data_IF_738880267581
#
_entry.id   IF_738880267581
#
_cell.length_a   1.000
_cell.length_b   1.000
_cell.length_c   1.000
_cell.angle_alpha   90.00
_cell.angle_beta   90.00
_cell.angle_gamma   90.00
#
_symmetry.space_group_name_H-M   'P 1'
#
loop_
_entity.id
_entity.type
_entity.pdbx_description
1 polymer ?
#
# COMPACT_ATOMS: atom_id res chain seq x y z
N UNK A 1 -28.79 36.16 -40.55
CA UNK A 1 -28.95 35.07 -41.57
C UNK A 1 -28.02 34.06 -41.07
N UNK A 2 -26.76 33.79 -42.04
CA UNK A 2 -25.52 32.66 -42.31
C UNK A 2 -25.43 31.93 -40.98
N UNK A 3 -24.93 33.38 -39.97
CA UNK A 3 -24.30 32.38 -38.37
C UNK A 3 -25.74 31.81 -37.80
N UNK A 4 -27.15 31.91 -38.03
CA UNK A 4 -27.82 31.24 -36.86
C UNK A 4 -28.54 30.09 -37.65
N UNK A 5 -28.33 29.83 -39.07
CA UNK A 5 -27.81 28.47 -39.86
C UNK A 5 -27.00 28.22 -39.68
N UNK A 6 -25.49 27.97 -39.40
CA UNK A 6 -24.17 27.68 -39.19
C UNK A 6 -24.65 26.53 -37.41
N UNK A 7 -24.84 27.58 -36.32
CA UNK A 7 -25.67 27.04 -35.31
C UNK A 7 -26.57 25.96 -35.46
N UNK A 8 -27.65 25.90 -36.02
CA UNK A 8 -29.01 25.13 -36.29
C UNK A 8 -28.46 23.81 -37.14
N UNK A 9 -27.79 23.74 -38.12
CA UNK A 9 -26.98 23.03 -38.82
C UNK A 9 -25.52 22.21 -37.48
N UNK A 10 -25.07 22.49 -36.64
CA UNK A 10 -24.17 22.14 -35.91
C UNK A 10 -24.76 21.01 -34.70
N UNK A 11 -25.80 21.49 -34.12
CA UNK A 11 -26.60 21.45 -32.95
C UNK A 11 -27.82 20.02 -33.78
N UNK A 12 -28.12 19.82 -35.01
CA UNK A 12 -28.90 18.90 -35.59
C UNK A 12 -27.41 17.90 -36.07
N UNK A 13 -25.99 18.19 -36.37
CA UNK A 13 -25.10 17.11 -36.05
C UNK A 13 -25.02 16.30 -34.88
N UNK A 14 -24.98 17.72 -33.80
CA UNK A 14 -24.43 17.04 -32.35
C UNK A 14 -25.38 15.97 -31.82
N UNK A 15 -26.95 16.25 -32.24
CA UNK A 15 -27.82 15.51 -31.75
C UNK A 15 -27.68 13.87 -32.69
N UNK A 16 -27.29 14.06 -33.83
CA UNK A 16 -27.28 12.71 -34.46
C UNK A 16 -26.11 11.68 -34.32
N UNK A 17 -24.76 12.54 -33.70
CA UNK A 17 -23.98 11.49 -33.15
C UNK A 17 -23.71 11.43 -32.03
N UNK A 18 -24.79 12.37 -31.05
CA UNK A 18 -25.58 11.40 -29.98
C UNK A 18 -26.25 10.42 -29.79
N UNK A 19 -27.29 10.05 -30.84
CA UNK A 19 -28.01 9.06 -31.57
C UNK A 19 -27.31 8.21 -31.56
N UNK A 20 -26.48 8.26 -32.92
CA UNK A 20 -25.49 6.86 -33.14
C UNK A 20 -24.80 6.50 -32.14
N UNK A 21 -24.34 7.38 -31.09
CA UNK A 21 -23.77 7.07 -29.89
C UNK A 21 -24.43 5.92 -28.99
N UNK A 22 -25.70 6.58 -28.59
CA UNK A 22 -26.53 5.57 -28.01
C UNK A 22 -26.96 4.06 -28.46
N UNK A 23 -27.32 4.51 -30.03
CA UNK A 23 -27.55 3.13 -30.43
C UNK A 23 -26.28 1.96 -30.27
N UNK A 24 -25.10 2.96 -30.51
CA UNK A 24 -23.54 1.57 -30.67
C UNK A 24 -23.07 1.18 -28.82
N UNK A 25 -23.46 2.20 -27.95
CA UNK A 25 -23.43 1.74 -26.60
C UNK A 25 -24.55 0.10 -26.71
N UNK A 26 -25.86 0.29 -26.60
CA UNK A 26 -26.90 -0.15 -27.05
C UNK A 26 -26.78 -1.89 -27.77
N UNK A 27 -26.28 -1.63 -28.91
CA UNK A 27 -25.49 -2.61 -29.51
C UNK A 27 -24.30 -3.50 -28.87
N UNK A 28 -23.45 -2.72 -28.00
CA UNK A 28 -22.10 -3.04 -27.25
C UNK A 28 -22.71 -4.15 -26.11
N UNK A 29 -23.74 -3.70 -25.79
CA UNK A 29 -24.07 -3.85 -23.90
C UNK A 29 -24.93 -4.99 -24.41
N UNK A 30 -25.44 -5.61 -25.20
CA UNK A 30 -26.18 -6.33 -25.96
C UNK A 30 -25.02 -7.81 -26.47
N UNK A 31 -24.32 -7.08 -27.04
CA UNK A 31 -23.14 -8.25 -27.19
C UNK A 31 -22.58 -8.53 -26.48
N UNK A 32 -21.89 -7.99 -25.30
CA UNK A 32 -21.45 -8.49 -24.10
C UNK A 32 -22.16 -8.81 -22.95
N UNK A 33 -23.38 -9.03 -23.21
CA UNK A 33 -24.57 -9.72 -22.24
C UNK A 33 -24.51 -11.01 -23.22
N UNK A 34 -24.60 -11.28 -24.59
CA UNK A 34 -24.34 -12.26 -25.07
C UNK A 34 -22.55 -12.99 -24.57
N UNK A 35 -22.02 -12.77 -24.67
CA UNK A 35 -20.71 -13.48 -24.43
C UNK A 35 -20.62 -13.38 -23.12
N UNK A 36 -21.50 -13.10 -22.19
CA UNK A 36 -21.08 -13.32 -20.78
C UNK A 36 -21.91 -14.69 -20.96
N UNK A 37 -23.79 -14.71 -21.07
CA UNK A 37 -24.29 -15.66 -20.92
C UNK A 37 -23.31 -17.39 -21.60
N UNK A 38 -22.50 -16.87 -22.64
CA UNK A 38 -21.69 -18.05 -23.27
C UNK A 38 -20.31 -18.88 -22.25
N UNK A 39 -20.16 -17.63 -21.71
CA UNK A 39 -19.23 -18.21 -20.91
C UNK A 39 -19.57 -18.79 -19.89
N UNK A 40 -20.61 -17.77 -19.02
CA UNK A 40 -20.92 -18.36 -18.04
C UNK A 40 -21.93 -19.56 -18.31
N UNK A 41 -22.41 -20.25 -19.46
CA UNK A 41 -22.50 -21.42 -19.68
C UNK A 41 -21.51 -22.62 -19.58
N UNK A 42 -20.22 -22.44 -20.30
CA UNK A 42 -19.17 -22.92 -20.40
C UNK A 42 -18.30 -23.07 -19.29
N UNK A 43 -18.55 -22.11 -17.95
CA UNK A 43 -17.66 -22.43 -16.79
C UNK A 43 -18.84 -23.31 -16.19
N UNK A 44 -20.70 -23.21 -16.24
CA UNK A 44 -21.21 -24.15 -15.32
C UNK A 44 -20.80 -25.77 -15.90
N UNK A 45 -20.42 -25.84 -17.42
CA UNK A 45 -20.35 -27.27 -17.81
C UNK A 45 -18.99 -27.57 -17.54
N UNK A 46 -17.87 -26.40 -17.48
CA UNK A 46 -16.29 -27.56 -17.26
C UNK A 46 -16.11 -27.46 -15.21
N UNK A 47 -16.94 -26.84 -14.71
CA UNK A 47 -16.19 -26.24 -13.24
C UNK A 47 -16.17 -27.38 -12.71
N UNK A 48 -17.06 -28.65 -12.65
CA UNK A 48 -17.11 -30.08 -12.13
C UNK A 48 -15.89 -30.85 -11.80
N UNK A 49 -15.65 -30.56 -13.26
CA UNK A 49 -14.22 -30.88 -14.08
C UNK A 49 -12.92 -30.59 -13.76
N UNK A 50 -12.77 -29.22 -13.30
CA UNK A 50 -11.77 -28.40 -13.03
C UNK A 50 -11.44 -28.97 -11.61
N UNK A 51 -12.56 -28.45 -10.99
CA UNK A 51 -12.58 -28.29 -9.18
C UNK A 51 -11.72 -30.19 -9.31
N UNK A 52 -12.27 -31.56 -9.93
CA UNK A 52 -11.58 -32.52 -9.22
C UNK A 52 -10.91 -32.78 -9.80
N UNK A 53 -9.91 -32.23 -10.73
CA UNK A 53 -8.69 -32.40 -11.47
C UNK A 53 -7.30 -31.31 -10.41
N UNK A 54 -8.00 -30.27 -9.64
CA UNK A 54 -7.13 -29.67 -9.03
C UNK A 54 -7.47 -30.47 -7.89
N UNK A 55 -8.46 -30.67 -7.05
CA UNK A 55 -8.39 -31.45 -5.61
C UNK A 55 -7.38 -32.96 -6.20
N UNK A 56 -7.66 -33.74 -7.34
CA UNK A 56 -5.77 -34.88 -7.56
C UNK A 56 -5.16 -34.48 -7.60
N UNK A 57 -4.48 -33.26 -7.97
CA UNK A 57 -3.33 -32.67 -7.62
C UNK A 57 -2.60 -32.17 -6.56
N UNK A 58 -4.04 -31.78 -5.84
CA UNK A 58 -3.75 -31.00 -4.56
C UNK A 58 -3.54 -32.29 -3.53
N UNK A 59 -4.12 -33.37 -3.90
CA UNK A 59 -3.62 -34.81 -3.05
C UNK A 59 -2.69 -35.64 -3.48
N UNK A 60 -1.51 -34.66 -4.71
CA UNK A 60 -0.38 -35.55 -4.82
C UNK A 60 -0.28 -36.38 -6.01
N UNK A 61 -1.34 -36.52 -6.85
CA UNK A 61 -1.99 -37.46 -7.69
C UNK A 61 -1.41 -36.67 -8.85
N UNK A 62 -0.83 -37.61 -10.13
CA UNK A 62 -0.89 -37.14 -10.95
C UNK A 62 -1.84 -37.22 -11.93
N UNK A 63 -2.23 -36.16 -13.13
CA UNK A 63 -3.58 -35.95 -14.03
C UNK A 63 -3.34 -36.96 -15.23
N UNK A 64 -4.08 -37.64 -15.82
CA UNK A 64 -4.08 -38.41 -16.93
C UNK A 64 -3.87 -37.51 -18.19
N UNK A 65 -3.34 -38.59 -19.56
CA UNK A 65 -3.15 -37.60 -20.58
C UNK A 65 -4.29 -36.92 -21.37
N UNK A 66 -5.40 -37.66 -21.08
CA UNK A 66 -6.77 -37.41 -21.06
C UNK A 66 -7.25 -36.10 -20.47
N UNK A 67 -6.90 -36.06 -19.32
CA UNK A 67 -7.00 -34.81 -18.35
C UNK A 67 -6.49 -33.85 -18.84
N UNK A 68 -5.14 -33.87 -18.87
CA UNK A 68 -4.43 -33.36 -19.37
C UNK A 68 -4.86 -32.38 -21.28
N UNK A 69 -5.28 -33.56 -21.90
CA UNK A 69 -5.83 -32.89 -23.20
C UNK A 69 -7.41 -32.36 -23.30
N UNK A 70 -7.82 -32.48 -22.43
CA UNK A 70 -9.05 -31.83 -22.02
C UNK A 70 -9.14 -30.48 -21.59
N UNK A 71 -8.51 -30.05 -20.38
CA UNK A 71 -7.83 -28.79 -20.25
C UNK A 71 -7.25 -27.76 -21.20
N UNK A 72 -6.33 -28.21 -21.98
CA UNK A 72 -5.55 -27.77 -23.32
C UNK A 72 -6.57 -27.07 -24.33
N UNK A 73 -7.83 -28.59 -24.42
CA UNK A 73 -8.26 -27.36 -25.19
C UNK A 73 -9.49 -26.39 -24.84
N UNK A 74 -9.86 -26.73 -23.70
CA UNK A 74 -10.24 -25.30 -22.95
C UNK A 74 -9.49 -24.00 -23.29
N UNK A 75 -8.48 -24.32 -22.38
CA UNK A 75 -7.18 -22.90 -22.57
C UNK A 75 -6.81 -22.95 -24.57
N UNK A 76 -6.60 -23.67 -25.22
CA UNK A 76 -7.18 -22.69 -26.46
C UNK A 76 -8.12 -22.49 -27.48
N UNK A 77 -9.30 -22.06 -26.65
CA UNK A 77 -10.39 -21.68 -26.97
C UNK A 77 -10.69 -20.71 -25.75
N UNK A 78 -10.73 -19.61 -26.48
CA UNK A 78 -10.81 -17.68 -26.12
C UNK A 78 -11.88 -17.40 -24.96
N UNK A 79 -12.90 -18.35 -24.95
CA UNK A 79 -14.37 -18.46 -24.24
C UNK A 79 -14.40 -19.46 -23.07
N UNK A 80 -13.96 -20.46 -23.38
CA UNK A 80 -13.55 -21.41 -22.46
C UNK A 80 -11.76 -21.14 -21.48
N UNK A 81 -11.56 -20.92 -22.25
CA UNK A 81 -9.99 -20.39 -21.39
C UNK A 81 -11.07 -18.74 -20.44
N UNK A 82 -11.71 -18.01 -20.83
CA UNK A 82 -12.27 -16.90 -19.56
C UNK A 82 -13.06 -17.90 -19.18
N UNK A 83 -13.71 -18.85 -19.29
CA UNK A 83 -14.26 -19.75 -17.81
C UNK A 83 -13.89 -20.55 -17.11
N UNK A 84 -12.74 -21.03 -17.68
CA UNK A 84 -11.77 -21.50 -17.04
C UNK A 84 -10.80 -20.36 -15.64
N UNK A 85 -10.44 -19.81 -16.55
CA UNK A 85 -9.70 -18.27 -15.68
C UNK A 85 -10.68 -17.89 -14.33
N UNK A 86 -12.47 -17.57 -14.79
CA UNK A 86 -13.03 -17.39 -13.41
C UNK A 86 -12.94 -18.69 -12.30
N UNK A 87 -13.16 -19.86 -13.05
CA UNK A 87 -12.90 -20.72 -11.48
C UNK A 87 -11.46 -20.44 -11.38
N UNK A 88 -10.20 -20.51 -11.54
CA UNK A 88 -8.97 -20.59 -10.96
C UNK A 88 -9.23 -19.59 -10.10
N UNK A 89 -9.31 -18.21 -10.68
CA UNK A 89 -9.44 -17.04 -9.74
C UNK A 89 -10.54 -17.39 -8.17
N UNK A 90 -11.37 -18.18 -8.76
CA UNK A 90 -12.53 -17.89 -7.22
C UNK A 90 -11.89 -19.36 -6.40
N UNK A 91 -11.28 -20.60 -7.09
CA UNK A 91 -10.66 -21.30 -6.25
C UNK A 91 -9.21 -20.90 -5.59
N UNK A 92 -8.71 -19.79 -6.21
CA UNK A 92 -7.30 -19.62 -5.57
C UNK A 92 -8.14 -18.81 -4.17
N UNK A 93 -8.99 -17.91 -4.24
CA UNK A 93 -9.42 -17.54 -2.75
C UNK A 93 -10.63 -18.25 -2.01
N UNK A 94 -10.88 -19.43 -2.54
CA UNK A 94 -11.31 -20.07 -1.28
C UNK A 94 -10.59 -20.29 0.08
N UNK A 95 -11.32 -20.39 1.11
CA UNK A 95 -11.14 -20.61 2.40
C UNK A 95 -10.82 -21.92 3.06
N UNK A 96 -11.89 -22.38 2.59
CA UNK A 96 -11.93 -24.19 3.19
C UNK A 96 -11.06 -24.87 2.93
N UNK A 97 -10.46 -24.75 1.01
CA UNK A 97 -9.81 -25.96 0.55
C UNK A 97 -8.42 -24.92 -0.16
N UNK A 98 -7.29 -25.35 0.35
CA UNK A 98 -6.29 -24.36 -0.61
C UNK A 98 -6.12 -25.32 -1.56
N UNK A 99 -6.04 -24.93 -2.43
CA UNK A 99 -5.47 -25.64 -3.90
C UNK A 99 -4.35 -25.35 -4.35
N UNK A 100 -3.56 -26.51 -5.06
CA UNK A 100 -1.99 -26.71 -5.57
C UNK A 100 -2.26 -25.96 -7.03
N UNK A 101 -2.38 -24.60 -7.19
CA UNK A 101 -2.43 -23.59 -8.76
C UNK A 101 -1.88 -23.86 -9.62
N UNK A 102 0.07 -23.81 -8.66
CA UNK A 102 0.66 -23.70 -9.11
C UNK A 102 1.12 -25.20 -10.23
N UNK A 103 0.99 -26.12 -9.15
CA UNK A 103 1.02 -28.04 -9.48
C UNK A 103 0.74 -27.93 -10.26
N UNK A 104 -0.79 -28.14 -10.92
CA UNK A 104 -2.10 -27.99 -11.41
C UNK A 104 -1.69 -27.50 -13.22
N UNK A 105 -1.22 -25.93 -13.28
CA UNK A 105 -0.93 -25.17 -13.75
C UNK A 105 0.66 -25.55 -14.39
N UNK A 106 1.16 -26.16 -13.84
CA UNK A 106 2.59 -26.46 -14.71
C UNK A 106 2.78 -27.56 -15.52
N UNK A 107 1.67 -28.06 -15.62
CA UNK A 107 1.08 -29.19 -16.75
C UNK A 107 0.76 -28.61 -18.61
N UNK A 108 0.62 -27.44 -18.19
CA UNK A 108 -0.48 -26.43 -19.04
C UNK A 108 1.02 -25.62 -19.73
N UNK A 109 2.22 -25.72 -19.18
CA UNK A 109 3.44 -24.53 -18.72
C UNK A 109 3.66 -24.25 -20.56
N UNK A 110 4.06 -25.38 -21.65
CA UNK A 110 4.40 -25.19 -22.70
C UNK A 110 2.96 -24.18 -23.79
N UNK A 111 1.80 -24.21 -23.27
CA UNK A 111 0.71 -23.71 -23.75
C UNK A 111 0.80 -21.87 -23.53
N UNK A 112 1.30 -21.74 -21.99
CA UNK A 112 0.99 -20.83 -21.38
C UNK A 112 2.50 -19.93 -21.94
N UNK A 113 3.53 -20.32 -22.33
CA UNK A 113 4.61 -19.68 -23.04
C UNK A 113 4.53 -19.47 -24.18
N UNK A 114 4.03 -20.47 -24.60
CA UNK A 114 3.79 -20.24 -26.35
C UNK A 114 2.56 -18.65 -26.77
N UNK A 115 1.83 -18.47 -25.59
CA UNK A 115 1.18 -17.18 -25.74
C UNK A 115 1.70 -15.71 -25.31
N UNK A 116 3.09 -16.12 -24.87
CA UNK A 116 4.07 -15.04 -24.50
C UNK A 116 3.44 -14.04 -25.70
N UNK A 117 4.26 -14.40 -26.82
CA UNK A 117 5.09 -13.69 -27.51
C UNK A 117 3.59 -13.12 -28.45
N UNK A 118 2.41 -13.45 -28.20
CA UNK A 118 0.91 -13.14 -28.68
C UNK A 118 0.42 -11.59 -28.19
N UNK A 119 0.72 -12.30 -26.92
CA UNK A 119 0.12 -11.12 -25.94
C UNK A 119 1.01 -9.74 -25.95
N UNK A 120 2.82 -9.70 -25.89
CA UNK A 120 3.18 -8.68 -26.05
C UNK A 120 3.00 -8.18 -26.80
N UNK A 121 2.62 -8.59 -27.53
CA UNK A 121 2.18 -7.76 -28.85
C UNK A 121 0.59 -6.79 -29.01
N UNK A 122 -0.09 -7.44 -27.87
CA UNK A 122 -1.03 -6.95 -27.68
C UNK A 122 -1.57 -5.40 -27.19
N UNK A 123 -3.01 -4.73 -27.74
CA UNK A 123 -3.32 -3.55 -26.65
C UNK A 123 -3.30 -3.88 -25.26
N UNK A 124 -3.11 -2.95 -24.44
CA UNK A 124 -2.93 -2.80 -22.78
C UNK A 124 -4.46 -3.55 -22.06
N UNK A 125 -5.34 -4.11 -22.71
CA UNK A 125 -6.06 -4.11 -22.23
C UNK A 125 -6.55 -6.00 -21.84
N UNK A 126 -6.19 -6.39 -23.50
CA UNK A 126 -5.58 -8.03 -23.27
C UNK A 126 -4.58 -8.34 -22.66
N UNK A 127 -3.37 -7.34 -22.54
CA UNK A 127 -2.39 -7.53 -21.96
C UNK A 127 -2.29 -7.82 -20.38
N UNK A 128 -2.79 -6.85 -20.29
CA UNK A 128 -3.68 -6.71 -18.19
C UNK A 128 -3.77 -8.01 -18.38
N UNK A 129 -5.21 -8.85 -18.80
CA UNK A 129 -5.72 -9.78 -18.54
C UNK A 129 -5.10 -10.87 -18.51
N UNK A 130 -4.19 -11.19 -19.58
CA UNK A 130 -3.07 -12.23 -19.76
C UNK A 130 -2.09 -12.22 -18.65
N UNK A 131 -1.51 -10.91 -18.29
CA UNK A 131 -0.62 -10.70 -16.97
C UNK A 131 -1.32 -11.30 -15.55
N UNK A 132 -2.62 -10.57 -15.62
CA UNK A 132 -3.20 -11.07 -14.08
C UNK A 132 -3.19 -12.62 -14.28
N UNK A 133 -3.46 -13.12 -15.68
CA UNK A 133 -3.95 -14.69 -15.19
C UNK A 133 -2.99 -15.37 -14.84
N UNK A 134 -1.56 -14.94 -15.45
CA UNK A 134 -0.28 -15.68 -15.34
C UNK A 134 0.44 -15.28 -13.72
N UNK A 135 -0.26 -14.43 -12.96
CA UNK A 135 -0.42 -14.14 -11.45
C UNK A 135 -1.14 -15.24 -10.63
N UNK A 136 -2.36 -15.24 -11.51
CA UNK A 136 -3.20 -16.24 -11.28
C UNK A 136 -2.69 -17.68 -11.00
N UNK A 137 -1.47 -17.73 -11.68
CA UNK A 137 -1.72 -19.24 -11.95
C UNK A 137 -0.30 -19.97 -11.08
N UNK A 138 0.99 -18.84 -10.49
CA UNK A 138 1.57 -19.21 -10.12
C UNK A 138 2.42 -19.53 -9.97
N UNK A 139 3.32 -19.85 -11.67
CA UNK A 139 4.03 -20.35 -12.70
C UNK A 139 5.52 -19.71 -12.44
N UNK A 140 6.01 -20.10 -11.88
CA UNK A 140 7.49 -19.35 -11.84
C UNK A 140 8.27 -20.75 -12.88
N UNK A 141 8.75 -19.68 -13.89
CA UNK A 141 8.94 -19.93 -15.16
C UNK A 141 10.46 -19.09 -15.53
N UNK A 142 11.34 -19.46 -16.14
CA UNK A 142 12.44 -18.49 -16.83
C UNK A 142 11.36 -17.13 -17.91
N UNK A 143 10.94 -17.74 -18.45
CA UNK A 143 10.15 -16.83 -19.57
C UNK A 143 8.81 -16.48 -19.16
N UNK A 144 8.28 -16.60 -18.02
CA UNK A 144 6.89 -15.38 -17.44
C UNK A 144 7.72 -14.66 -16.96
N UNK A 145 8.72 -15.07 -16.18
CA UNK A 145 9.38 -13.38 -15.21
C UNK A 145 9.97 -13.16 -16.13
N UNK A 146 10.76 -13.17 -17.15
CA UNK A 146 11.34 -12.10 -18.30
C UNK A 146 10.22 -11.31 -18.64
N UNK A 147 9.03 -12.17 -18.88
CA UNK A 147 7.84 -11.19 -19.94
C UNK A 147 7.13 -10.51 -18.94
N UNK A 148 7.39 -10.76 -17.65
CA UNK A 148 6.72 -9.56 -16.76
C UNK A 148 7.64 -8.63 -16.17
N UNK A 149 8.94 -8.59 -16.01
CA UNK A 149 9.87 -7.68 -15.99
C UNK A 149 10.03 -7.02 -16.96
N UNK A 150 9.64 -7.36 -18.46
CA UNK A 150 9.76 -6.58 -19.17
C UNK A 150 8.50 -5.69 -19.64
N UNK A 151 7.43 -5.72 -18.88
CA UNK A 151 6.21 -5.58 -18.48
C UNK A 151 6.18 -4.45 -17.47
N UNK A 152 7.09 -4.26 -16.90
CA UNK A 152 7.06 -3.69 -15.92
C UNK A 152 7.42 -1.93 -16.49
N UNK A 153 8.30 -1.99 -17.60
CA UNK A 153 8.70 -0.68 -18.74
C UNK A 153 7.64 -0.14 -19.40
N UNK A 154 6.36 -1.01 -19.44
CA UNK A 154 5.25 -0.97 -20.38
C UNK A 154 4.88 0.81 -20.48
N UNK A 155 4.10 1.65 -21.59
CA UNK A 155 3.24 2.63 -21.02
C UNK A 155 2.23 2.56 -20.52
N UNK A 156 1.44 1.65 -20.58
CA UNK A 156 0.02 1.83 -19.69
C UNK A 156 0.63 1.21 -17.91
N UNK A 157 0.05 2.50 -17.67
CA UNK A 157 0.23 2.26 -15.94
C UNK A 157 -0.41 0.94 -15.21
N UNK A 158 -1.59 0.59 -15.82
CA UNK A 158 -1.97 -0.71 -15.62
C UNK A 158 -1.57 -1.96 -16.12
N UNK A 159 -0.74 -1.96 -17.27
CA UNK A 159 0.43 -3.04 -17.48
C UNK A 159 0.97 -2.66 -16.16
N UNK A 160 2.23 -2.26 -16.22
CA UNK A 160 3.10 -2.20 -15.06
C UNK A 160 2.61 -2.88 -13.75
N UNK A 161 1.30 -1.84 -13.18
CA UNK A 161 0.73 -2.39 -12.09
C UNK A 161 0.46 -4.41 -11.87
N UNK A 162 0.04 -4.75 -12.90
CA UNK A 162 -0.73 -6.33 -12.95
C UNK A 162 0.93 -6.42 -13.23
N UNK A 163 1.97 -6.71 -13.79
CA UNK A 163 3.28 -7.36 -13.36
C UNK A 163 3.88 -7.32 -12.30
N UNK A 164 4.20 -6.15 -11.58
CA UNK A 164 4.27 -6.08 -10.53
C UNK A 164 3.57 -6.99 -9.45
N UNK A 165 2.23 -6.97 -9.50
CA UNK A 165 1.41 -7.43 -8.46
C UNK A 165 1.67 -9.25 -9.31
N UNK A 166 1.68 -9.71 -10.27
CA UNK A 166 1.73 -11.09 -11.04
C UNK A 166 3.13 -11.54 -10.07
N UNK A 167 4.01 -10.30 -9.93
CA UNK A 167 5.34 -11.18 -10.06
C UNK A 167 5.51 -11.55 -8.35
N UNK A 168 4.38 -10.66 -7.57
CA UNK A 168 4.31 -10.75 -6.32
C UNK A 168 3.49 -11.58 -6.25
N UNK A 169 2.50 -12.38 -6.65
CA UNK A 169 1.37 -13.65 -6.64
C UNK A 169 2.61 -14.69 -6.77
N UNK A 170 3.14 -14.79 -7.69
CA UNK A 170 3.99 -15.94 -8.30
C UNK A 170 4.48 -16.15 -6.83
N UNK A 171 5.49 -15.34 -5.91
CA UNK A 171 5.89 -15.71 -4.60
C UNK A 171 7.22 -15.91 -4.44
N UNK A 172 8.03 -15.75 -5.51
CA UNK A 172 9.56 -15.83 -5.34
C UNK A 172 9.88 -14.42 -5.16
N UNK A 173 10.35 -14.10 -3.49
CA UNK A 173 10.47 -13.00 -3.16
C UNK A 173 12.09 -12.30 -4.02
N UNK A 174 13.02 -13.23 -4.63
CA UNK A 174 14.28 -12.59 -4.79
C UNK A 174 13.66 -11.58 -6.06
N UNK A 175 12.90 -12.51 -7.19
CA UNK A 175 12.18 -11.92 -8.64
C UNK A 175 11.37 -10.29 -7.63
N UNK A 176 10.68 -10.59 -6.98
CA UNK A 176 9.93 -9.52 -6.59
C UNK A 176 11.02 -8.32 -6.19
N UNK A 177 12.05 -8.35 -5.46
CA UNK A 177 12.87 -7.46 -4.85
C UNK A 177 13.69 -6.96 -6.19
N UNK A 178 14.30 -7.42 -7.13
CA UNK A 178 14.50 -7.79 -8.46
C UNK A 178 14.21 -6.61 -9.34
N UNK A 179 12.22 -6.77 -9.48
CA UNK A 179 11.81 -5.98 -10.00
C UNK A 179 11.55 -4.58 -9.09
N UNK A 180 11.34 -4.57 -7.63
CA UNK A 180 11.76 -3.33 -7.35
C UNK A 180 12.69 -2.25 -7.08
N UNK A 181 13.91 -2.88 -6.85
CA UNK A 181 15.27 -2.33 -7.65
C UNK A 181 15.26 -2.07 -9.25
N UNK A 182 15.10 -2.67 -9.77
CA UNK A 182 14.45 -2.35 -11.59
C UNK A 182 13.88 -1.08 -11.75
N UNK A 183 12.55 -1.14 -11.02
CA UNK A 183 11.69 0.26 -10.91
C UNK A 183 12.30 1.10 -10.70
N UNK A 184 13.03 0.89 -9.46
CA UNK A 184 13.64 2.42 -8.29
C UNK A 184 14.62 2.77 -9.55
N UNK A 185 15.48 2.29 -10.20
CA UNK A 185 16.59 2.86 -11.13
C UNK A 185 15.95 3.27 -12.23
N UNK A 186 15.12 2.83 -12.70
CA UNK A 186 14.27 3.36 -14.09
C UNK A 186 13.79 4.08 -13.95
N UNK A 187 13.25 4.72 -12.61
CA UNK A 187 12.32 5.48 -12.15
C UNK A 187 11.10 5.36 -12.71
N UNK A 188 10.29 4.29 -12.60
CA UNK A 188 9.20 3.75 -13.12
C UNK A 188 7.95 3.70 -11.59
N UNK A 189 7.32 4.54 -11.78
CA UNK A 189 6.23 4.63 -10.68
C UNK A 189 4.80 3.73 -10.98
N UNK A 190 4.33 3.33 -10.18
CA UNK A 190 2.82 3.10 -10.25
C UNK A 190 1.85 4.06 -8.76
N UNK A 191 0.58 3.98 -8.99
CA UNK A 191 0.19 4.59 -7.72
C UNK A 191 0.58 3.94 -6.53
N UNK A 192 0.55 4.95 -5.90
CA UNK A 192 1.28 4.78 -4.26
C UNK A 192 0.40 3.46 -2.91
N UNK A 193 -0.98 4.07 -3.59
CA UNK A 193 -1.79 3.01 -2.77
C UNK A 193 -1.77 1.49 -2.95
N UNK A 194 -1.60 1.73 -4.97
CA UNK A 194 -2.17 0.01 -5.05
C UNK A 194 -0.23 -0.95 -4.61
N UNK A 195 0.74 0.20 -4.75
CA UNK A 195 2.14 -0.59 -4.42
C UNK A 195 2.16 -0.76 -3.11
N UNK A 196 1.89 -0.26 -1.81
CA UNK A 196 1.40 -0.61 -0.56
C UNK A 196 0.86 -1.65 -0.36
N UNK A 197 -0.46 -1.43 -1.24
CA UNK A 197 -1.04 -2.71 -1.51
C UNK A 197 -0.51 -4.58 -2.10
N UNK A 198 0.77 -3.91 -2.77
CA UNK A 198 1.38 -5.10 -2.92
C UNK A 198 2.34 -5.68 -2.10
N UNK A 199 3.39 -4.49 -1.44
CA UNK A 199 4.42 -4.39 -0.19
C UNK A 199 3.91 -5.34 0.95
N UNK A 200 2.42 -4.78 1.27
CA UNK A 200 1.67 -5.76 2.22
C UNK A 200 1.17 -7.02 2.03
N UNK A 201 1.03 -7.74 1.09
CA UNK A 201 1.03 -9.09 0.53
C UNK A 201 2.08 -9.96 1.14
N UNK A 202 3.07 -9.24 1.90
CA UNK A 202 4.22 -9.79 2.27
C UNK A 202 4.50 -9.76 3.58
N UNK A 203 3.73 -8.84 4.18
CA UNK A 203 3.56 -8.34 5.83
C UNK A 203 3.95 -9.55 6.48
N UNK A 204 3.60 -10.65 6.37
CA UNK A 204 3.92 -11.82 7.36
C UNK A 204 4.84 -12.77 7.42
N UNK A 205 5.67 -12.44 6.24
CA UNK A 205 6.88 -12.96 5.55
C UNK A 205 8.22 -12.34 6.12
N UNK A 206 8.85 -12.88 7.02
CA UNK A 206 10.57 -12.48 7.81
C UNK A 206 11.28 -12.42 6.81
N UNK A 207 11.23 -13.18 5.63
CA UNK A 207 12.60 -12.97 4.84
C UNK A 207 12.02 -12.25 4.03
N UNK A 208 11.32 -12.05 3.41
CA UNK A 208 10.79 -10.59 2.32
C UNK A 208 10.82 -9.61 2.85
N UNK A 209 10.29 -9.18 3.75
CA UNK A 209 10.98 -7.78 4.92
C UNK A 209 12.30 -7.39 5.06
N UNK A 210 13.16 -9.11 5.64
CA UNK A 210 14.16 -8.28 5.75
C UNK A 210 15.16 -8.28 4.48
N UNK A 211 14.53 -8.73 3.18
CA UNK A 211 15.41 -8.35 2.22
C UNK A 211 15.18 -7.39 1.73
N UNK A 212 13.74 -6.15 1.68
CA UNK A 212 13.17 -5.38 1.58
C UNK A 212 13.89 -4.02 2.34
N UNK A 213 14.22 -4.51 3.53
CA UNK A 213 14.73 -3.71 4.62
C UNK A 213 16.46 -3.69 4.32
N UNK A 214 17.01 -4.49 4.07
CA UNK A 214 18.76 -4.78 3.18
C UNK A 214 18.78 -3.63 2.10
N UNK A 215 17.56 -4.05 0.68
CA UNK A 215 17.74 -2.94 -0.18
C UNK A 215 17.55 -1.23 0.00
N UNK A 216 16.80 -1.22 0.94
CA UNK A 216 15.92 0.69 1.18
C UNK A 216 17.05 1.40 1.03
N UNK A 217 18.65 1.12 0.85
CA UNK A 217 19.31 2.07 0.34
C UNK A 217 19.28 1.93 -0.82
N UNK A 218 19.08 1.22 -1.86
CA UNK A 218 19.54 0.92 -3.27
C UNK A 218 17.99 1.52 -3.88
N UNK A 219 17.40 2.17 -3.08
CA UNK A 219 15.98 2.10 -3.79
C UNK A 219 15.83 3.82 -3.71
N UNK A 220 15.17 4.50 -4.69
CA UNK A 220 15.08 6.12 -4.78
C UNK A 220 13.77 6.49 -3.35
N UNK A 221 14.29 7.85 -3.24
CA UNK A 221 13.36 7.74 -2.07
C UNK A 221 11.88 7.78 -1.74
N UNK A 222 11.15 7.72 -2.80
CA UNK A 222 9.50 7.67 -2.77
C UNK A 222 9.39 5.99 -2.70
N UNK A 223 10.21 5.34 -2.99
CA UNK A 223 9.92 3.74 -3.17
C UNK A 223 10.32 3.52 -1.52
N UNK A 224 11.59 4.09 -0.83
CA UNK A 224 12.11 3.79 0.59
C UNK A 224 10.89 4.30 1.57
N UNK A 225 10.13 5.44 1.58
CA UNK A 225 9.31 5.92 2.23
C UNK A 225 7.55 5.45 1.78
N UNK A 226 7.30 4.49 1.12
CA UNK A 226 6.32 3.17 0.59
C UNK A 226 6.77 2.34 1.35
N UNK A 227 7.64 1.80 0.94
CA UNK A 227 8.10 0.69 2.04
C UNK A 227 8.16 0.24 3.37
N UNK A 228 8.49 2.01 4.16
CA UNK A 228 8.67 1.98 5.01
C UNK A 228 7.39 2.38 6.00
N UNK A 229 6.46 3.35 5.31
CA UNK A 229 5.02 3.00 5.56
C UNK A 229 4.13 1.74 5.72
N UNK A 230 4.41 0.29 4.72
CA UNK A 230 3.75 -0.57 4.53
C UNK A 230 4.41 -0.87 6.32
N UNK A 231 5.62 -1.04 6.30
CA UNK A 231 6.30 -1.56 7.51
C UNK A 231 5.53 -1.47 8.87
N UNK A 232 5.06 0.12 8.63
CA UNK A 232 4.02 0.83 10.25
C UNK A 232 3.29 -0.29 10.54
N UNK A 233 2.67 -1.25 9.87
CA UNK A 233 1.52 -2.27 9.98
C UNK A 233 2.14 -3.31 10.58
N UNK A 234 3.65 -3.55 10.13
CA UNK A 234 4.10 -4.73 11.05
C UNK A 234 4.67 -5.02 12.22
N UNK A 235 4.13 -5.84 13.08
CA UNK A 235 5.47 -5.50 14.39
C UNK A 235 6.01 -6.75 14.28
N UNK A 236 7.41 -6.18 13.70
CA UNK A 236 8.54 -7.06 14.02
C UNK A 236 9.81 -6.21 14.23
N UNK A 237 10.45 -6.76 15.58
CA UNK A 237 11.71 -5.90 16.06
C UNK A 237 12.41 -6.08 15.26
N UNK A 238 12.98 -6.86 14.66
CA UNK A 238 14.11 -6.96 13.50
C UNK A 238 14.15 -5.67 12.59
N UNK A 239 13.09 -5.31 12.34
CA UNK A 239 12.73 -3.88 11.37
C UNK A 239 13.10 -2.84 12.43
N UNK A 240 12.25 -2.82 13.87
CA UNK A 240 12.39 -1.59 14.78
C UNK A 240 14.29 -1.30 14.94
N UNK A 241 15.21 -2.05 14.87
CA UNK A 241 16.80 -1.98 15.36
C UNK A 241 17.23 -1.39 13.78
N UNK A 242 16.90 -2.15 12.46
CA UNK A 242 17.25 -1.80 11.41
C UNK A 242 16.47 -0.22 10.98
N UNK A 243 15.10 0.04 11.11
CA UNK A 243 15.30 1.62 10.75
C UNK A 243 16.03 2.51 12.21
N UNK A 244 16.10 2.10 13.05
CA UNK A 244 16.83 2.95 14.19
C UNK A 244 18.63 2.82 13.37
N UNK A 245 19.10 2.39 13.16
CA UNK A 245 20.38 2.02 12.21
C UNK A 245 20.02 3.30 11.49
N UNK A 246 18.87 3.13 10.39
CA UNK A 246 19.08 3.76 9.69
C UNK A 246 18.71 5.13 9.93
N UNK A 247 18.15 5.85 10.77
CA UNK A 247 17.76 6.76 11.41
C UNK A 247 19.04 7.83 12.02
N UNK A 248 19.95 7.34 11.90
CA UNK A 248 20.87 8.01 12.60
C UNK A 248 21.94 8.13 11.64
N UNK A 249 22.42 7.59 10.22
CA UNK A 249 23.32 8.09 8.85
C UNK A 249 22.23 8.45 8.25
N UNK A 250 20.92 8.33 7.85
CA UNK A 250 19.82 9.17 7.00
C UNK A 250 19.97 10.76 7.10
N UNK A 251 20.62 10.92 5.55
CA UNK A 251 20.22 12.45 5.75
C UNK A 251 19.43 12.70 4.81
N UNK A 252 18.81 12.16 4.03
CA UNK A 252 17.11 12.83 3.41
C UNK A 252 16.21 12.69 4.42
N UNK A 253 15.79 14.45 4.46
CA UNK A 253 14.72 14.40 5.08
C UNK A 253 13.60 13.44 5.52
N UNK A 254 12.94 13.08 4.35
CA UNK A 254 11.40 12.24 3.98
C UNK A 254 11.37 10.96 3.92
N UNK A 255 12.77 10.47 4.50
CA UNK A 255 13.22 9.11 4.40
C UNK A 255 12.88 9.22 6.19
N UNK A 256 13.97 10.10 6.64
CA UNK A 256 13.82 10.46 8.09
C UNK A 256 12.30 10.67 9.05
N UNK A 257 11.49 11.62 8.46
CA UNK A 257 10.43 11.76 8.51
C UNK A 257 9.36 10.21 8.53
N UNK A 258 9.43 9.59 7.88
CA UNK A 258 8.79 8.54 7.41
C UNK A 258 9.12 7.05 8.56
N UNK A 259 10.80 7.18 9.08
CA UNK A 259 11.05 6.46 9.78
C UNK A 259 10.60 6.65 11.38
N UNK A 260 10.45 8.35 11.63
CA UNK A 260 9.71 8.78 13.04
C UNK A 260 8.64 8.43 12.97
N UNK A 261 7.71 8.49 11.71
CA UNK A 261 6.55 8.07 12.42
C UNK A 261 6.15 6.51 11.58
N UNK A 262 7.28 5.41 11.95
CA UNK A 262 7.10 4.45 12.04
C UNK A 262 7.24 3.86 13.61
N UNK A 263 8.25 4.96 14.21
CA UNK A 263 8.40 4.90 15.62
C UNK A 263 7.08 5.88 16.53
N UNK A 264 6.36 6.56 15.95
CA UNK A 264 5.18 6.63 16.59
C UNK A 264 4.16 5.48 16.75
N UNK A 265 3.94 4.56 15.85
CA UNK A 265 3.23 3.80 15.34
C UNK A 265 3.38 2.21 16.47
N UNK A 266 5.08 1.74 16.02
CA UNK A 266 5.55 1.01 16.86
C UNK A 266 6.36 1.09 17.55
N UNK A 267 6.21 1.22 19.01
CA UNK A 267 7.03 1.70 20.61
C UNK A 267 8.61 0.54 20.25
N UNK A 268 9.91 1.40 20.55
CA UNK A 268 11.03 0.38 20.75
C UNK A 268 11.24 1.41 21.55
N UNK A 269 11.98 1.05 23.09
CA UNK A 269 12.82 1.15 23.86
C UNK A 269 14.00 2.24 23.69
N UNK A 270 14.47 1.59 22.52
CA UNK A 270 16.09 2.44 21.98
C UNK A 270 15.78 3.30 21.03
N UNK A 271 14.71 3.67 20.84
CA UNK A 271 14.29 4.64 19.96
C UNK A 271 14.23 5.91 20.43
N UNK A 272 13.97 6.13 21.81
CA UNK A 272 13.75 7.49 22.32
C UNK A 272 14.50 8.17 22.30
N UNK A 273 15.98 7.86 22.82
CA UNK A 273 17.11 8.97 22.62
C UNK A 273 17.38 9.46 21.15
N UNK A 274 17.16 8.65 20.52
CA UNK A 274 17.28 9.34 18.95
C UNK A 274 15.95 10.62 18.52
N UNK A 275 15.14 9.99 18.81
CA UNK A 275 14.32 10.83 19.09
C UNK A 275 14.05 11.76 19.67
N UNK A 276 14.56 12.06 21.03
CA UNK A 276 14.89 13.17 21.63
C UNK A 276 16.26 14.33 20.65
N UNK A 277 17.26 13.60 20.84
CA UNK A 277 18.24 14.60 19.76
C UNK A 277 17.23 15.42 18.39
N UNK A 278 16.25 14.40 17.64
CA UNK A 278 15.34 14.99 16.63
C UNK A 278 14.63 16.16 17.22
N UNK A 279 14.26 16.50 18.43
CA UNK A 279 13.77 17.17 18.52
C UNK A 279 14.61 18.96 18.40
N UNK A 280 15.84 19.06 18.25
CA UNK A 280 17.02 19.78 18.30
C UNK A 280 17.12 19.77 16.27
N UNK A 281 16.28 19.31 15.85
CA UNK A 281 16.58 19.12 14.30
C UNK A 281 16.15 20.80 13.59
N UNK A 282 16.96 20.85 12.58
CA UNK A 282 17.21 21.96 11.75
C UNK A 282 15.78 21.67 11.35
N UNK A 283 15.00 20.84 10.70
CA UNK A 283 13.35 20.69 10.36
C UNK A 283 12.46 20.78 10.96
N UNK A 284 11.56 21.54 11.43
CA UNK A 284 10.37 22.28 11.95
C UNK A 284 9.87 20.41 12.10
N UNK A 285 9.40 20.08 11.11
CA UNK A 285 8.61 18.48 10.19
C UNK A 285 9.35 17.08 11.46
N UNK A 286 10.63 17.15 11.00
CA UNK A 286 11.11 16.37 11.84
C UNK A 286 11.01 16.79 14.14
N UNK A 287 10.86 17.59 14.27
CA UNK A 287 10.91 18.40 15.30
C UNK A 287 9.37 18.02 15.95
N UNK A 288 8.82 18.23 15.20
CA UNK A 288 6.97 18.26 15.34
C UNK A 288 6.59 16.82 15.15
N UNK A 289 7.01 15.84 14.53
CA UNK A 289 6.66 14.57 14.74
C UNK A 289 7.79 13.67 15.81
N UNK A 290 9.08 14.29 15.94
CA UNK A 290 10.04 13.33 16.78
C UNK A 290 8.83 13.61 18.00
N UNK A 291 8.46 14.95 18.69
CA UNK A 291 7.73 15.11 19.88
C UNK A 291 5.88 14.60 19.83
N UNK A 292 5.40 14.25 18.85
CA UNK A 292 4.44 13.53 18.87
C UNK A 292 4.67 11.93 19.03
N UNK A 293 5.87 11.49 18.60
CA UNK A 293 6.29 9.69 18.64
C UNK A 293 6.63 9.67 19.99
N UNK A 294 6.79 10.79 20.80
CA UNK A 294 7.54 10.40 22.52
C UNK A 294 6.04 10.59 23.47
N UNK A 295 5.20 10.72 22.73
CA UNK A 295 3.75 10.18 23.60
C UNK A 295 4.04 8.89 24.05
N UNK A 296 4.66 8.22 23.52
CA UNK A 296 4.66 6.87 23.82
C UNK A 296 5.56 6.47 24.61
N UNK A 297 6.63 7.62 25.12
CA UNK A 297 8.20 6.93 26.26
C UNK A 297 7.89 8.31 27.48
N UNK A 298 7.81 7.03 28.63
CA UNK A 298 8.32 7.38 29.58
C UNK A 298 9.40 7.55 30.45
N UNK A 299 9.83 8.73 30.26
CA UNK A 299 11.24 8.81 31.59
C UNK A 299 11.19 10.61 31.42
N UNK A 300 12.06 10.95 32.99
CA UNK A 300 12.25 11.99 33.40
C UNK A 300 13.37 12.77 32.05
N UNK A 301 13.85 12.24 31.25
CA UNK A 301 14.41 12.74 30.06
C UNK A 301 13.80 13.07 28.80
N UNK A 302 13.04 12.49 28.85
CA UNK A 302 11.28 12.54 27.62
C UNK A 302 10.72 13.81 28.39
N UNK A 303 10.47 13.78 29.08
CA UNK A 303 9.73 14.99 29.97
C UNK A 303 10.26 16.39 29.95
N UNK A 304 11.21 16.76 30.08
CA UNK A 304 12.19 17.59 30.09
C UNK A 304 12.24 17.93 28.87
N UNK A 305 12.65 17.31 27.52
CA UNK A 305 12.92 17.63 26.30
C UNK A 305 11.65 17.97 25.58
N UNK A 306 10.38 17.40 26.16
CA UNK A 306 9.11 17.61 25.40
C UNK A 306 8.78 19.50 26.01
N UNK A 307 9.33 19.28 27.38
CA UNK A 307 8.71 21.06 28.22
C UNK A 307 9.87 22.06 26.82
N UNK A 308 11.14 21.84 26.83
CA UNK A 308 11.68 22.46 25.95
C UNK A 308 11.01 22.72 24.99
N UNK A 309 10.38 21.58 24.45
CA UNK A 309 9.68 21.54 22.78
C UNK A 309 8.25 22.78 23.11
N UNK A 310 8.19 23.22 24.26
CA UNK A 310 7.04 23.73 24.05
C UNK A 310 7.40 24.95 23.66
N UNK A 311 8.74 25.85 23.76
CA UNK A 311 9.66 26.88 23.49
C UNK A 311 9.45 27.19 21.95
N UNK A 312 9.59 26.01 21.34
CA UNK A 312 9.70 26.09 19.90
C UNK A 312 9.21 27.19 19.00
N UNK A 313 10.16 27.74 18.05
CA UNK A 313 9.56 28.71 17.36
C UNK A 313 8.55 28.36 16.17
N UNK A 314 8.36 27.17 15.98
CA UNK A 314 7.07 26.57 15.36
C UNK A 314 5.82 25.99 15.96
N UNK A 315 4.92 26.29 15.96
CA UNK A 315 3.59 26.24 16.52
C UNK A 315 3.06 24.49 16.49
N UNK A 316 3.24 23.94 15.28
CA UNK A 316 3.17 22.60 15.43
C UNK A 316 4.02 21.72 16.45
N UNK A 317 4.84 22.05 16.54
CA UNK A 317 6.09 21.16 17.55
C UNK A 317 5.57 21.65 19.17
N UNK A 318 5.41 22.97 19.02
CA UNK A 318 4.43 23.24 20.49
C UNK A 318 3.50 22.52 20.33
N UNK A 319 2.70 22.35 19.81
CA UNK A 319 1.06 21.77 19.68
C UNK A 319 1.52 19.66 20.05
N UNK A 320 2.56 19.35 19.18
CA UNK A 320 2.82 18.07 19.15
C UNK A 320 3.32 17.92 20.62
N UNK A 321 4.17 18.48 21.51
CA UNK A 321 4.83 18.12 22.75
C UNK A 321 3.56 18.60 24.12
N UNK A 322 2.89 19.63 24.09
CA UNK A 322 1.74 19.56 24.91
C UNK A 322 1.13 18.17 25.09
N UNK A 323 0.81 17.96 23.54
CA UNK A 323 0.02 17.08 23.55
C UNK A 323 0.56 15.30 24.04
N UNK A 324 1.72 15.21 23.85
CA UNK A 324 2.67 14.38 24.62
C UNK A 324 2.72 14.73 25.69
N UNK A 325 2.99 15.88 26.07
CA UNK A 325 3.14 15.70 27.55
C UNK A 325 2.17 15.36 28.10
N UNK A 326 0.97 15.41 27.78
CA UNK A 326 -0.44 15.19 28.36
C UNK A 326 -0.99 13.90 28.11
N UNK A 327 -0.48 13.23 27.01
CA UNK A 327 -0.51 11.30 27.19
C UNK A 327 0.50 10.95 27.67
N UNK A 328 1.00 11.50 28.09
CA UNK A 328 2.40 10.56 29.21
C UNK A 328 2.13 10.84 30.53
N UNK A 329 0.41 11.04 30.50
CA UNK A 329 -0.01 10.93 32.22
C UNK A 329 0.89 11.93 33.03
N UNK A 330 1.37 12.91 32.67
CA UNK A 330 2.05 14.03 32.77
C UNK A 330 1.53 14.62 34.66
N UNK A 331 2.68 14.24 35.51
CA UNK A 331 2.28 15.09 36.66
C UNK A 331 1.63 16.64 36.75
N UNK A 332 0.88 16.39 37.39
CA UNK A 332 0.59 17.92 37.99
C UNK A 332 1.02 18.96 38.00
N UNK A 333 2.44 18.70 38.73
CA UNK A 333 3.90 19.27 39.07
C UNK A 333 4.40 19.78 37.49
N UNK A 334 4.32 19.46 36.43
CA UNK A 334 4.94 19.67 35.10
C UNK A 334 3.94 21.04 34.61
N UNK A 335 2.21 20.69 34.45
CA UNK A 335 2.09 21.52 34.30
C UNK A 335 1.60 22.87 35.02
N UNK A 336 1.94 22.70 36.53
CA UNK A 336 2.10 24.27 37.04
C UNK A 336 3.49 24.54 36.73
N UNK A 337 4.30 24.09 37.03
CA UNK A 337 5.46 24.15 36.43
C UNK A 337 5.72 25.07 34.84
N UNK A 338 5.20 24.54 33.76
CA UNK A 338 5.00 25.02 32.81
C UNK A 338 4.57 26.62 32.52
N UNK A 339 2.95 26.80 33.64
CA UNK A 339 1.96 27.82 33.50
C UNK A 339 2.77 28.74 34.35
N UNK A 340 4.05 28.44 35.19
CA UNK A 340 4.51 29.41 36.27
C UNK A 340 5.90 30.21 35.47
N UNK A 341 6.38 29.39 34.17
CA UNK A 341 7.38 29.88 33.18
C UNK A 341 7.07 31.70 32.48
N UNK A 342 7.89 32.05 32.31
CA UNK A 342 7.78 33.63 31.47
C UNK A 342 6.89 33.29 30.41
N UNK A 343 7.43 32.21 29.65
CA UNK A 343 7.54 31.71 27.86
C UNK A 343 5.81 31.94 27.89
N UNK A 344 5.33 32.83 26.85
CA UNK A 344 3.52 33.12 27.26
C UNK A 344 2.70 31.68 26.07
N UNK A 345 3.71 31.52 24.66
CA UNK A 345 3.42 30.15 23.89
C UNK A 345 3.56 29.06 24.45
N UNK A 346 4.27 28.57 25.54
CA UNK A 346 4.34 27.21 26.31
C UNK A 346 3.18 27.58 27.06
N UNK A 347 2.74 28.28 27.44
CA UNK A 347 1.55 28.57 28.60
C UNK A 347 0.25 28.56 27.74
N UNK A 348 0.37 28.99 26.89
CA UNK A 348 -1.21 29.03 25.83
C UNK A 348 -1.16 27.73 25.14
N UNK A 349 -0.16 27.19 24.17
CA UNK A 349 -0.16 25.91 23.64
C UNK A 349 -0.24 24.87 24.87
N UNK A 350 -0.10 24.77 25.93
CA UNK A 350 -0.66 24.06 27.01
C UNK A 350 -1.73 24.54 27.18
N UNK A 351 -2.57 25.31 28.24
CA UNK A 351 -4.10 25.39 28.11
C UNK A 351 -5.05 25.24 26.83
N UNK A 352 -4.44 25.34 25.87
CA UNK A 352 -5.26 25.22 24.59
C UNK A 352 -5.19 23.58 24.48
N UNK A 353 -4.85 22.67 24.63
CA UNK A 353 -4.61 20.79 24.70
C UNK A 353 -5.01 20.69 25.45
N UNK A 354 -4.71 21.26 26.84
CA UNK A 354 -5.62 21.03 27.97
C UNK A 354 -6.87 21.08 27.92
N UNK A 355 -7.70 22.32 27.31
CA UNK A 355 -8.94 22.79 27.11
C UNK A 355 -9.74 21.72 26.05
N UNK A 356 -8.68 21.26 25.16
CA UNK A 356 -9.33 19.75 24.13
C UNK A 356 -9.71 18.68 24.52
N UNK A 357 -8.55 18.02 25.46
CA UNK A 357 -7.90 16.51 25.86
C UNK A 357 -8.55 16.51 27.05
N UNK A 358 -8.92 17.84 28.13
CA UNK A 358 -8.97 17.60 29.58
C UNK A 358 -9.93 18.55 29.94
N UNK A 359 -10.74 19.21 29.74
CA UNK A 359 -11.72 20.04 30.07
C UNK A 359 -11.73 20.48 31.36
N UNK A 360 -11.64 18.74 32.39
CA UNK A 360 -12.21 18.82 33.94
C UNK A 360 -10.76 19.45 34.43
N UNK A 361 -9.59 19.06 33.83
CA UNK A 361 -8.15 19.33 34.57
C UNK A 361 -8.33 21.08 34.01
N UNK A 362 -8.87 21.59 32.65
CA UNK A 362 -8.42 23.02 32.48
C UNK A 362 -8.91 23.31 33.52
N UNK A 363 -10.30 23.50 34.08
CA UNK A 363 -11.38 23.94 34.70
C UNK A 363 -10.52 24.30 35.87
N UNK A 364 -10.29 22.78 36.21
CA UNK A 364 -9.71 23.68 37.57
C UNK A 364 -8.60 23.89 38.03
N UNK A 365 -7.69 24.11 36.97
CA UNK A 365 -6.56 25.07 36.88
C UNK A 365 -7.02 26.42 37.04
N UNK A 366 -7.74 26.64 36.15
CA UNK A 366 -8.87 28.24 35.95
C UNK A 366 -9.04 28.62 37.31
N UNK A 367 -9.73 27.76 38.13
CA UNK A 367 -10.44 27.95 39.47
C UNK A 367 -9.43 28.26 40.31
N UNK A 368 -8.52 27.83 40.40
CA UNK A 368 -7.30 27.31 41.12
C UNK A 368 -6.47 29.29 41.00
N UNK A 369 -6.27 29.34 39.78
CA UNK A 369 -5.23 30.55 39.48
C UNK A 369 -6.57 31.92 40.00
N UNK A 370 -7.87 31.89 39.58
CA UNK A 370 -8.66 32.76 40.24
C UNK A 370 -8.71 33.22 41.76
N UNK A 371 -8.54 31.65 42.63
CA UNK A 371 -8.41 32.00 43.75
C UNK A 371 -7.40 32.60 44.85
N UNK A 372 -6.56 32.57 44.19
CA UNK A 372 -4.93 32.96 44.13
C UNK A 372 -5.08 34.18 44.05
N UNK A 373 -5.43 34.74 42.83
CA UNK A 373 -5.27 36.06 42.51
C UNK A 373 -6.64 36.79 43.46
N UNK A 374 -7.35 36.25 44.04
CA UNK A 374 -8.60 36.80 45.44
C UNK A 374 -7.80 36.86 46.54
N UNK A 375 -6.65 35.95 47.03
CA UNK A 375 -5.66 35.58 48.18
C UNK A 375 -4.80 36.54 48.23
N UNK A 376 -4.18 37.28 46.82
CA UNK A 376 -3.39 38.03 47.10
C UNK A 376 -3.47 39.84 46.74
N UNK A 377 -4.89 40.07 46.68
CA UNK A 377 -5.47 41.34 46.65
C UNK A 377 -6.05 41.08 48.22
#
# INVERSE_FOLDING_TARGET
>A
MKIVSYIFFSLILFIYVIFISIIYIKFEKRATKRREKKVDKMEQEIREGIKKQLLKVTKNNKLSKDEILYVEKILKKSKSRQAFNRIISELSNNQEVKYDISIFMYNFLEIIENEIEKYAKKDSIRKCYFIFNLGLYKIDSFKIQNFLMECLNDKSIYVRYNALNSIANIGKGDKFIEALIYMSKNRIYINDKVFIEIIDKFKNSHEINRELARILNELNTKMQCLIINSFSKNKNDFLKEILLMKLKDESNKEVRINIIKYFEKNYYDEAYVELIKLLASKWWEERAIAAKSLSKYYSFEVENSLKKSLKDKNWYVRLNSASSILENNCTKELIEEVLNEEDVYAKEILLYVLQKKNNTLYNKILNYKEERITLSC
#
